data_IF_804054369516
#
_entry.id   IF_804054369516
#
_cell.length_a   1.000
_cell.length_b   1.000
_cell.length_c   1.000
_cell.angle_alpha   90.00
_cell.angle_beta   90.00
_cell.angle_gamma   90.00
#
_symmetry.space_group_name_H-M   'P 1'
#
loop_
_entity.id
_entity.type
_entity.pdbx_description
1 polymer ?
#
# COMPACT_ATOMS: atom_id res chain seq x y z
N UNK A 1 19.88 3.33 -1.40
CA UNK A 1 19.96 4.17 -2.58
C UNK A 1 21.42 5.19 -2.34
N UNK A 2 22.36 5.43 -3.04
CA UNK A 2 22.78 6.55 -2.99
C UNK A 2 22.45 7.48 -4.32
N UNK A 3 21.92 8.61 -3.37
CA UNK A 3 21.05 9.90 -4.69
C UNK A 3 22.32 10.13 -5.24
N UNK A 4 23.02 9.91 -6.52
CA UNK A 4 23.70 10.88 -6.82
C UNK A 4 23.70 11.75 -7.65
N UNK A 5 24.26 13.14 -7.10
CA UNK A 5 24.03 14.62 -7.97
C UNK A 5 23.90 14.62 -8.95
N UNK A 6 22.65 15.09 -9.28
CA UNK A 6 21.69 15.08 -10.48
C UNK A 6 23.04 15.80 -11.59
N UNK A 7 23.04 14.96 -12.90
CA UNK A 7 24.53 15.25 -14.17
C UNK A 7 23.30 14.80 -15.34
N UNK A 8 23.21 15.86 -16.30
CA UNK A 8 22.69 15.96 -17.62
C UNK A 8 23.83 15.56 -18.59
N UNK A 9 24.28 14.50 -19.30
CA UNK A 9 23.94 14.28 -20.14
C UNK A 9 23.64 15.38 -21.91
N UNK A 10 24.72 16.31 -22.56
CA UNK A 10 24.14 16.94 -23.82
C UNK A 10 23.09 17.55 -22.71
N UNK A 11 23.16 18.58 -22.17
CA UNK A 11 22.46 19.57 -22.05
C UNK A 11 22.10 20.41 -22.93
N UNK A 12 20.96 21.26 -23.32
CA UNK A 12 20.66 22.38 -24.34
C UNK A 12 19.91 22.88 -23.72
N UNK A 13 19.68 23.38 -22.33
CA UNK A 13 18.68 24.29 -21.68
C UNK A 13 19.74 24.34 -20.25
N UNK A 14 19.50 25.74 -19.62
CA UNK A 14 19.57 26.02 -18.08
C UNK A 14 18.53 26.39 -17.33
N UNK A 15 18.70 25.47 -15.71
CA UNK A 15 17.61 26.06 -14.95
C UNK A 15 18.39 26.42 -13.41
N UNK A 16 17.84 28.13 -13.24
CA UNK A 16 18.80 28.49 -11.77
C UNK A 16 17.66 28.04 -10.52
N UNK A 17 18.51 27.73 -9.84
CA UNK A 17 17.87 28.07 -8.29
C UNK A 17 17.84 29.39 -7.66
N UNK A 18 16.93 29.86 -7.71
CA UNK A 18 16.76 31.64 -7.29
C UNK A 18 17.52 31.69 -5.45
N UNK A 19 16.97 30.80 -4.65
CA UNK A 19 17.46 30.88 -3.30
C UNK A 19 19.24 30.92 -3.24
N UNK A 20 19.54 29.64 -3.92
CA UNK A 20 20.86 29.35 -3.49
C UNK A 20 22.21 29.48 -4.76
N UNK A 21 21.51 30.01 -6.04
CA UNK A 21 22.19 30.16 -7.08
C UNK A 21 22.99 29.41 -7.69
N UNK A 22 22.30 28.28 -7.28
CA UNK A 22 22.91 27.30 -8.32
C UNK A 22 21.80 27.51 -9.74
N UNK A 23 23.30 26.83 -10.82
CA UNK A 23 22.49 26.36 -12.34
C UNK A 23 22.66 24.85 -12.52
N UNK A 24 21.45 24.62 -12.58
CA UNK A 24 21.68 22.91 -13.41
C UNK A 24 21.51 23.00 -14.59
N UNK A 25 22.48 22.16 -15.66
CA UNK A 25 22.59 22.19 -17.14
C UNK A 25 21.54 21.00 -17.00
N UNK A 26 20.46 20.91 -18.20
CA UNK A 26 19.43 20.35 -18.30
C UNK A 26 18.64 19.84 -19.33
N UNK A 27 17.97 18.93 -20.19
CA UNK A 27 17.44 18.75 -21.47
C UNK A 27 16.19 18.98 -21.81
N UNK A 28 15.59 20.37 -22.36
CA UNK A 28 14.53 20.44 -22.80
C UNK A 28 13.24 20.06 -23.01
N UNK A 29 13.69 18.61 -23.83
CA UNK A 29 12.84 17.42 -23.62
C UNK A 29 12.63 16.85 -22.50
N UNK A 30 13.07 16.51 -21.67
CA UNK A 30 13.01 15.74 -20.48
C UNK A 30 12.20 16.94 -19.41
N UNK A 31 11.86 18.28 -19.41
CA UNK A 31 11.47 18.97 -19.31
C UNK A 31 10.15 19.24 -19.47
N UNK A 32 10.04 18.43 -20.78
CA UNK A 32 8.18 18.29 -21.55
C UNK A 32 7.42 17.01 -20.55
N UNK A 33 8.37 16.34 -19.29
CA UNK A 33 7.47 15.57 -18.58
C UNK A 33 6.69 16.47 -17.44
N UNK A 34 7.01 17.39 -17.41
CA UNK A 34 5.71 18.36 -16.81
C UNK A 34 4.90 19.30 -17.56
N UNK A 35 3.07 19.61 -17.22
CA UNK A 35 2.58 19.94 -17.74
C UNK A 35 2.91 21.92 -18.03
N UNK A 36 3.44 22.52 -16.81
CA UNK A 36 4.27 23.19 -16.40
C UNK A 36 4.98 23.68 -17.44
N UNK A 37 6.21 23.19 -17.57
CA UNK A 37 7.05 23.78 -18.60
C UNK A 37 7.12 23.40 -20.05
N UNK A 38 5.77 22.58 -19.90
CA UNK A 38 5.38 22.56 -21.82
C UNK A 38 4.78 23.47 -22.22
N UNK A 39 4.05 24.44 -21.26
CA UNK A 39 2.57 25.40 -21.25
C UNK A 39 3.66 26.77 -21.39
N UNK A 40 4.84 26.37 -20.72
CA UNK A 40 5.75 27.92 -20.51
C UNK A 40 6.42 27.57 -22.07
N UNK A 41 7.10 26.68 -21.89
CA UNK A 41 7.82 27.13 -23.75
C UNK A 41 6.97 26.76 -25.02
N UNK A 42 5.75 26.85 -24.51
CA UNK A 42 4.56 26.59 -25.87
C UNK A 42 4.46 28.18 -26.20
N UNK A 43 4.15 29.00 -24.71
CA UNK A 43 3.92 30.45 -24.97
C UNK A 43 5.28 31.15 -25.00
N UNK A 44 6.41 30.90 -24.99
CA UNK A 44 7.74 31.51 -25.35
C UNK A 44 8.31 30.93 -26.94
N UNK A 45 7.86 32.76 -27.59
CA UNK A 45 8.19 32.36 -29.04
C UNK A 45 9.49 32.28 -29.53
N UNK A 46 9.49 31.28 -30.24
CA UNK A 46 10.94 30.67 -30.55
C UNK A 46 11.85 31.67 -31.31
N UNK A 47 11.23 32.68 -32.09
CA UNK A 47 12.01 33.75 -32.58
C UNK A 47 12.25 34.94 -31.71
N UNK A 48 11.89 35.31 -30.64
CA UNK A 48 12.08 36.39 -29.75
C UNK A 48 14.08 35.89 -28.90
N UNK A 49 13.90 34.64 -29.14
CA UNK A 49 15.22 34.55 -28.03
C UNK A 49 16.47 34.10 -28.81
N UNK A 50 16.30 34.59 -30.07
CA UNK A 50 17.46 34.43 -31.20
C UNK A 50 18.35 36.01 -30.52
N UNK A 51 17.98 36.73 -30.02
CA UNK A 51 18.82 38.12 -29.56
C UNK A 51 19.37 38.38 -28.36
N UNK A 52 18.63 37.54 -27.27
CA UNK A 52 19.02 37.69 -25.73
C UNK A 52 20.31 36.03 -25.30
N UNK A 53 21.30 36.17 -25.16
CA UNK A 53 21.88 35.04 -24.99
C UNK A 53 21.73 34.23 -23.31
N UNK A 54 20.83 34.64 -22.77
CA UNK A 54 20.31 33.83 -21.43
C UNK A 54 18.76 33.22 -21.39
N UNK A 55 18.49 32.37 -22.05
CA UNK A 55 17.57 30.99 -21.96
C UNK A 55 18.22 30.25 -20.74
N UNK A 56 18.13 30.67 -19.49
CA UNK A 56 18.29 30.70 -18.13
C UNK A 56 16.57 30.54 -17.45
N UNK A 57 15.92 29.20 -17.61
CA UNK A 57 14.94 29.56 -16.69
C UNK A 57 14.97 29.42 -15.17
N UNK A 58 14.60 30.58 -14.38
CA UNK A 58 14.70 30.89 -12.86
C UNK A 58 13.61 30.29 -12.24
N UNK A 59 13.62 29.78 -11.12
CA UNK A 59 12.43 29.20 -10.28
C UNK A 59 13.02 29.11 -8.84
N UNK A 60 11.98 29.46 -8.08
CA UNK A 60 12.56 29.98 -6.65
C UNK A 60 12.49 28.83 -5.88
N UNK A 61 12.69 27.61 -6.31
CA UNK A 61 13.25 26.35 -5.03
C UNK A 61 14.60 26.35 -4.65
N UNK A 62 14.32 25.77 -3.85
CA UNK A 62 16.19 25.44 -3.07
C UNK A 62 16.72 24.76 -4.68
N UNK A 63 17.94 24.48 -4.55
CA UNK A 63 18.94 23.98 -5.14
C UNK A 63 18.37 21.80 -4.21
N UNK A 64 18.43 21.74 -3.85
CA UNK A 64 18.18 20.34 -3.48
C UNK A 64 16.18 19.86 -3.94
N UNK A 65 15.73 20.92 -3.78
CA UNK A 65 14.74 20.41 -4.38
C UNK A 65 14.50 20.59 -5.77
N UNK A 66 15.02 21.41 -6.58
CA UNK A 66 15.31 21.48 -7.98
C UNK A 66 15.89 20.33 -8.46
N UNK A 67 16.99 20.04 -7.68
CA UNK A 67 18.21 18.70 -8.19
C UNK A 67 16.77 17.53 -7.96
N UNK A 68 16.27 17.61 -7.28
CA UNK A 68 15.03 16.13 -6.65
C UNK A 68 14.26 16.29 -8.54
N UNK A 69 13.49 17.20 -8.42
CA UNK A 69 12.30 18.08 -9.25
C UNK A 69 13.58 17.14 -11.00
N UNK A 70 14.57 17.55 -11.13
CA UNK A 70 15.32 17.39 -12.49
C UNK A 70 15.61 16.02 -12.84
N UNK A 71 16.15 15.14 -11.30
CA UNK A 71 16.29 13.72 -11.33
C UNK A 71 14.55 13.04 -11.51
N UNK A 72 13.45 13.95 -11.37
CA UNK A 72 12.51 13.38 -11.62
C UNK A 72 12.03 13.13 -12.89
N UNK A 73 12.09 14.35 -13.88
CA UNK A 73 12.29 14.51 -15.19
C UNK A 73 12.90 13.91 -16.10
N UNK A 74 13.91 13.56 -15.93
CA UNK A 74 15.11 13.13 -16.89
C UNK A 74 15.30 11.95 -16.38
N UNK A 75 15.09 11.00 -14.95
CA UNK A 75 15.40 10.02 -14.55
C UNK A 75 14.84 9.25 -13.96
N UNK A 76 13.40 8.97 -13.89
CA UNK A 76 12.01 8.74 -13.21
C UNK A 76 12.54 7.42 -12.64
N UNK A 77 12.38 7.23 -11.02
CA UNK A 77 12.63 6.43 -10.58
C UNK A 77 12.08 4.63 -10.78
N UNK A 78 12.35 4.05 -10.83
CA UNK A 78 12.33 2.51 -11.16
C UNK A 78 11.13 2.28 -9.96
N UNK A 79 10.13 1.32 -10.07
CA UNK A 79 9.42 1.00 -9.65
C UNK A 79 9.69 0.01 -8.76
N UNK A 80 8.94 -0.45 -7.46
CA UNK A 80 10.42 -0.89 -6.85
C UNK A 80 9.62 -2.57 -6.63
N UNK A 81 10.87 -3.44 -6.27
CA UNK A 81 11.47 -4.45 -7.04
C UNK A 81 10.34 -5.38 -5.92
N UNK A 82 9.27 -6.09 -6.43
CA UNK A 82 9.09 -7.28 -5.68
C UNK A 82 9.68 -8.59 -5.45
N UNK A 83 9.62 -8.89 -3.99
CA UNK A 83 10.29 -9.66 -3.32
C UNK A 83 9.81 -11.76 -4.10
N UNK A 84 10.07 -12.90 -4.74
CA UNK A 84 9.22 -13.68 -4.62
C UNK A 84 8.70 -13.83 -3.54
N UNK A 85 7.07 -14.13 -3.89
CA UNK A 85 6.41 -15.08 -2.87
C UNK A 85 6.42 -16.57 -3.38
N UNK A 86 5.95 -17.21 -2.29
CA UNK A 86 6.10 -18.66 -2.70
C UNK A 86 4.69 -19.29 -3.03
N UNK A 87 3.56 -18.06 -2.23
CA UNK A 87 2.24 -17.87 -1.85
C UNK A 87 1.73 -17.12 -2.72
N UNK A 88 0.96 -17.10 -3.59
CA UNK A 88 0.37 -16.42 -5.09
C UNK A 88 -0.96 -15.53 -4.29
N UNK A 89 -1.55 -15.90 -2.46
CA UNK A 89 -2.01 -15.45 -1.88
C UNK A 89 -1.53 -14.46 -0.41
N UNK A 90 -0.30 -14.46 -0.46
CA UNK A 90 0.12 -13.45 0.45
C UNK A 90 0.33 -12.32 -0.37
N UNK A 91 0.07 -10.96 0.72
CA UNK A 91 0.43 -9.65 0.16
C UNK A 91 2.19 -9.75 -0.08
N UNK A 92 2.08 -9.22 -1.64
CA UNK A 92 3.32 -8.50 -1.92
C UNK A 92 4.17 -7.59 -1.29
N UNK A 93 5.54 -8.08 -1.16
CA UNK A 93 6.22 -8.03 -0.48
C UNK A 93 7.31 -7.38 -1.17
N UNK A 94 7.97 -6.40 -0.91
CA UNK A 94 9.21 -5.29 -1.44
C UNK A 94 10.13 -5.32 -1.30
N UNK A 95 11.45 -5.22 -2.04
CA UNK A 95 12.92 -5.01 -1.77
C UNK A 95 12.96 -3.76 -0.74
N UNK A 96 13.28 -3.38 0.56
CA UNK A 96 13.41 -2.17 0.96
C UNK A 96 14.72 -1.64 0.57
N UNK A 97 15.17 -1.98 -0.27
CA UNK A 97 16.49 -1.19 -0.75
C UNK A 97 16.12 -0.31 -1.84
N UNK A 98 15.14 -0.77 -2.48
CA UNK A 98 14.28 -0.33 -3.88
C UNK A 98 13.15 0.66 -3.58
N UNK A 99 12.72 0.88 -2.73
CA UNK A 99 11.41 1.54 -1.76
C UNK A 99 12.29 3.19 -1.51
N UNK A 100 11.48 3.87 -2.08
CA UNK A 100 11.48 5.31 -1.52
C UNK A 100 11.17 5.74 -0.50
N UNK A 101 11.79 5.94 0.70
CA UNK A 101 11.49 6.08 2.11
C UNK A 101 9.95 6.78 2.25
N UNK A 102 9.03 6.97 2.87
CA UNK A 102 7.81 7.73 3.48
C UNK A 102 7.71 9.05 3.23
N UNK A 103 9.24 9.48 4.31
CA UNK A 103 8.88 10.52 4.40
C UNK A 103 9.26 11.62 3.33
N UNK A 104 10.48 10.99 2.31
CA UNK A 104 10.85 11.83 1.31
C UNK A 104 9.92 11.72 0.16
N UNK A 105 8.65 10.67 0.11
CA UNK A 105 7.61 10.75 -0.71
C UNK A 105 6.85 12.00 -0.82
N UNK A 106 6.33 11.65 0.84
CA UNK A 106 5.42 12.73 1.35
C UNK A 106 5.94 14.20 1.25
N UNK A 107 6.73 14.33 1.64
CA UNK A 107 7.57 15.58 2.05
C UNK A 107 8.03 16.40 0.71
N UNK A 108 8.04 15.43 -0.33
CA UNK A 108 9.35 16.23 -1.30
C UNK A 108 9.03 15.70 -2.73
N UNK A 109 8.36 14.47 -2.68
CA UNK A 109 7.90 13.63 -4.26
C UNK A 109 6.80 14.19 -4.75
N UNK A 110 5.61 14.26 -3.84
CA UNK A 110 4.10 14.26 -4.08
C UNK A 110 4.56 15.88 -4.81
N UNK A 111 4.80 16.68 -3.65
CA UNK A 111 4.73 18.05 -3.38
C UNK A 111 5.32 18.68 -4.82
N UNK A 112 6.52 18.45 -5.12
CA UNK A 112 7.15 18.71 -6.28
C UNK A 112 6.01 17.87 -8.03
N UNK A 113 5.58 16.69 -7.34
CA UNK A 113 4.83 16.44 -8.49
C UNK A 113 3.66 16.72 -9.29
N UNK A 114 3.05 17.68 -7.86
CA UNK A 114 1.55 18.16 -7.68
C UNK A 114 2.67 19.69 -8.24
N UNK A 115 2.87 20.66 -7.88
CA UNK A 115 3.09 21.44 -8.57
C UNK A 115 3.73 22.19 -9.97
N UNK A 116 4.31 20.96 -10.09
CA UNK A 116 4.82 20.93 -11.50
C UNK A 116 3.96 20.49 -12.53
N UNK A 117 2.96 19.75 -11.85
CA UNK A 117 1.88 19.00 -12.59
C UNK A 117 2.98 17.45 -13.83
N UNK A 118 3.26 16.59 -12.94
CA UNK A 118 4.37 15.89 -13.49
C UNK A 118 3.48 15.01 -14.37
N UNK A 119 3.93 14.28 -15.51
CA UNK A 119 3.52 13.50 -16.46
C UNK A 119 2.94 12.06 -15.28
N UNK A 120 1.72 11.50 -15.61
CA UNK A 120 1.34 10.31 -15.36
C UNK A 120 2.11 9.33 -15.24
N UNK A 121 2.84 9.01 -15.97
CA UNK A 121 4.13 7.59 -15.93
C UNK A 121 4.46 8.40 -14.60
N UNK A 122 5.69 9.44 -14.21
CA UNK A 122 5.80 9.83 -13.33
C UNK A 122 5.49 9.29 -11.73
N UNK A 123 4.06 10.40 -12.10
CA UNK A 123 3.32 9.95 -10.78
C UNK A 123 2.86 8.55 -10.39
N UNK A 124 2.28 7.43 -10.98
CA UNK A 124 2.44 6.28 -11.36
C UNK A 124 3.44 5.42 -10.79
N UNK A 125 4.82 5.59 -11.30
CA UNK A 125 6.04 4.96 -10.27
C UNK A 125 6.56 5.84 -8.71
N UNK A 126 6.00 6.87 -8.62
CA UNK A 126 5.83 7.20 -7.16
C UNK A 126 4.75 6.29 -6.10
N UNK A 127 3.36 6.72 -6.79
CA UNK A 127 2.64 5.57 -6.21
C UNK A 127 2.76 4.70 -6.02
N UNK A 128 3.72 3.84 -6.98
CA UNK A 128 3.87 2.26 -6.83
C UNK A 128 5.26 2.35 -5.26
N UNK A 129 5.93 3.16 -5.34
CA UNK A 129 6.60 3.31 -4.03
C UNK A 129 5.72 3.23 -2.86
N UNK A 130 4.78 4.52 -3.22
CA UNK A 130 3.93 4.89 -1.65
C UNK A 130 3.11 3.23 -1.21
N UNK A 131 2.53 2.82 -2.28
CA UNK A 131 1.60 1.18 -1.71
C UNK A 131 3.13 0.52 -1.34
N UNK A 132 4.11 0.20 -1.67
CA UNK A 132 5.39 -0.39 -1.08
C UNK A 132 5.28 -0.27 0.07
N UNK A 133 5.23 1.20 0.64
CA UNK A 133 5.39 1.71 2.03
C UNK A 133 3.80 1.01 3.01
N UNK A 134 2.92 0.72 2.00
CA UNK A 134 1.84 0.37 3.20
C UNK A 134 2.07 -0.49 4.31
N UNK A 135 2.75 -1.68 4.05
CA UNK A 135 3.03 -2.87 5.09
C UNK A 135 3.63 -2.21 6.60
N UNK A 136 4.22 -0.95 6.31
CA UNK A 136 5.28 -0.69 7.06
C UNK A 136 4.21 0.61 8.07
N UNK A 137 3.99 1.05 7.42
CA UNK A 137 3.16 2.71 7.26
C UNK A 137 1.83 2.79 7.40
N UNK A 138 1.21 1.52 7.50
CA UNK A 138 -0.37 1.85 7.22
C UNK A 138 -1.42 3.07 7.06
N UNK A 139 -1.00 3.37 7.88
CA UNK A 139 -2.31 4.54 8.29
C UNK A 139 -1.90 5.79 7.22
N UNK A 140 -0.70 6.40 7.24
CA UNK A 140 -0.06 7.28 6.71
C UNK A 140 -0.25 7.16 5.31
N UNK A 141 0.07 6.19 4.76
CA UNK A 141 -0.08 5.82 3.60
C UNK A 141 -1.35 5.89 3.11
N UNK A 142 -2.75 5.31 3.95
CA UNK A 142 -3.75 5.83 3.81
C UNK A 142 -4.63 6.78 3.88
N UNK A 143 -4.03 7.58 4.40
CA UNK A 143 -4.53 9.07 4.75
C UNK A 143 -3.82 9.85 3.64
N UNK A 144 -3.04 9.09 3.41
CA UNK A 144 -2.29 10.44 2.34
C UNK A 144 -3.08 10.43 0.87
N UNK A 145 -2.67 8.79 0.58
CA UNK A 145 -3.84 8.62 -0.63
C UNK A 145 -5.51 8.95 -0.15
N UNK A 146 -6.29 8.60 0.53
CA UNK A 146 -7.77 9.42 0.84
C UNK A 146 -7.65 11.49 0.41
N UNK A 147 -6.63 11.43 1.12
CA UNK A 147 -6.74 13.20 1.09
C UNK A 147 -6.40 14.26 -0.85
N UNK A 148 -5.36 12.82 -1.31
CA UNK A 148 -5.06 13.24 -2.80
C UNK A 148 -6.37 12.39 -3.43
N UNK A 149 -7.27 12.21 -2.86
CA UNK A 149 -7.87 11.28 -4.25
C UNK A 149 -7.67 10.06 -5.00
N UNK A 150 -6.32 9.63 -4.11
CA UNK A 150 -5.73 7.73 -4.89
C UNK A 150 -6.58 7.15 -4.51
N UNK A 151 -7.73 6.90 -5.08
CA UNK A 151 -8.61 5.66 -3.78
C UNK A 151 -8.16 4.51 -4.51
N UNK A 152 -7.35 4.22 -5.21
CA UNK A 152 -7.14 2.63 -5.56
C UNK A 152 -6.17 2.34 -4.28
N UNK A 153 -4.53 3.41 -4.26
CA UNK A 153 -3.82 2.99 -3.21
C UNK A 153 -4.62 3.37 -1.75
N UNK A 154 -5.14 4.10 -1.33
CA UNK A 154 -6.14 3.90 -0.50
C UNK A 154 -6.88 2.61 -0.12
N UNK A 155 -7.65 2.22 -1.34
CA UNK A 155 -7.69 0.71 -0.85
C UNK A 155 -6.81 -0.33 -0.61
N UNK A 156 -5.30 -0.29 -1.16
CA UNK A 156 -4.86 -1.00 -0.96
C UNK A 156 -3.92 -0.77 0.39
N UNK A 157 -3.83 0.43 1.13
CA UNK A 157 -3.41 0.30 2.26
C UNK A 157 -4.07 -0.11 3.48
N UNK A 158 -5.72 -0.06 3.03
CA UNK A 158 -6.62 -0.32 3.82
C UNK A 158 -6.49 -1.66 4.77
N UNK A 159 -6.02 -2.60 3.58
CA UNK A 159 -5.99 -4.11 4.64
C UNK A 159 -4.73 -4.22 5.27
N UNK A 160 -4.13 -3.62 5.45
CA UNK A 160 -2.87 -3.41 6.64
C UNK A 160 -2.83 -2.50 7.81
N UNK A 161 -3.93 -1.49 7.55
CA UNK A 161 -4.32 -0.40 9.09
C UNK A 161 -4.72 -1.56 10.10
N UNK A 162 -4.40 -1.73 11.34
CA UNK A 162 -5.02 -2.11 12.37
C UNK A 162 -6.29 -1.80 13.18
N UNK A 163 -6.84 -2.06 13.83
CA UNK A 163 -7.94 -1.83 14.82
C UNK A 163 -8.52 -0.52 14.71
N UNK A 164 -9.33 0.54 14.31
CA UNK A 164 -8.68 2.36 14.56
C UNK A 164 -8.80 2.54 15.72
N UNK A 165 -9.22 1.49 16.49
CA UNK A 165 -9.34 1.76 17.91
C UNK A 165 -8.17 1.42 18.90
N UNK A 166 -7.38 1.02 17.91
CA UNK A 166 -6.21 0.76 18.74
C UNK A 166 -5.21 1.84 18.32
N UNK A 167 -5.66 2.61 17.77
CA UNK A 167 -4.46 4.07 17.39
C UNK A 167 -4.64 4.52 18.78
N UNK A 168 -3.44 5.95 19.23
CA UNK A 168 -3.51 6.87 19.97
C UNK A 168 -4.16 8.10 19.52
N UNK A 169 -4.74 8.74 19.93
CA UNK A 169 -5.12 9.86 19.47
C UNK A 169 -4.32 11.20 18.58
N UNK A 170 -3.15 11.27 18.89
CA UNK A 170 -1.90 11.82 18.37
C UNK A 170 -1.66 10.80 16.53
N UNK A 171 -1.95 9.86 16.65
CA UNK A 171 -1.69 8.92 15.31
C UNK A 171 -3.03 8.87 14.50
N UNK A 172 -4.15 8.97 15.49
CA UNK A 172 -5.55 8.66 14.09
C UNK A 172 -5.90 10.29 13.33
N UNK A 173 -5.10 11.81 14.13
CA UNK A 173 -4.93 12.40 13.86
C UNK A 173 -4.51 12.98 12.21
N UNK A 174 -3.92 12.16 12.06
CA UNK A 174 -3.49 12.04 10.39
C UNK A 174 -4.39 12.04 9.14
N UNK A 175 -5.42 11.22 9.55
CA UNK A 175 -6.65 11.06 8.68
C UNK A 175 -7.33 12.50 8.23
N UNK A 176 -7.90 12.61 7.34
CA UNK A 176 -8.19 13.90 6.95
C UNK A 176 -9.45 14.46 7.02
N UNK A 177 -10.40 13.17 7.13
CA UNK A 177 -11.67 13.48 6.90
C UNK A 177 -12.59 12.19 8.14
N UNK A 178 -13.70 12.36 8.55
CA UNK A 178 -14.57 11.45 8.93
C UNK A 178 -15.12 10.91 7.89
N UNK A 179 -15.36 11.02 6.74
CA UNK A 179 -15.25 10.13 5.54
C UNK A 179 -14.37 9.10 5.43
N UNK A 180 -13.30 9.25 5.42
CA UNK A 180 -11.80 8.32 5.19
C UNK A 180 -11.83 7.63 7.03
N UNK A 181 -12.31 8.01 7.91
CA UNK A 181 -12.04 7.52 9.21
C UNK A 181 -13.67 6.41 8.78
N UNK A 182 -14.56 6.38 8.49
CA UNK A 182 -15.97 5.48 8.73
C UNK A 182 -15.53 4.73 7.51
N UNK A 183 -14.91 4.71 6.22
CA UNK A 183 -14.56 3.62 5.63
C UNK A 183 -13.83 2.55 6.05
N UNK A 184 -12.58 3.12 6.95
CA UNK A 184 -11.82 1.94 7.62
C UNK A 184 -13.13 1.27 8.45
N UNK A 185 -13.20 1.97 9.61
CA UNK A 185 -14.51 1.02 10.28
C UNK A 185 -15.23 0.44 9.38
N UNK A 186 -15.89 0.57 8.63
CA UNK A 186 -16.61 0.01 8.49
C UNK A 186 -16.21 -1.01 7.59
N UNK A 187 -14.90 -1.26 6.32
CA UNK A 187 -14.28 -2.32 6.53
C UNK A 187 -14.31 -3.18 7.46
N UNK A 188 -13.79 -2.43 8.62
CA UNK A 188 -13.00 -3.19 9.99
C UNK A 188 -14.40 -4.47 10.38
N UNK A 189 -15.26 -3.54 10.80
CA UNK A 189 -16.83 -4.15 11.26
C UNK A 189 -17.20 -5.45 10.36
N UNK A 190 -17.01 -5.33 9.01
CA UNK A 190 -17.44 -5.98 8.11
C UNK A 190 -16.56 -7.59 8.24
N UNK A 191 -15.47 -6.93 8.53
CA UNK A 191 -14.46 -8.54 8.34
C UNK A 191 -14.57 -8.73 9.53
N UNK A 192 -14.48 -8.30 10.97
CA UNK A 192 -15.03 -9.36 12.19
C UNK A 192 -15.81 -10.07 12.44
N UNK A 193 -17.42 -9.25 11.70
CA UNK A 193 -18.42 -9.64 11.46
C UNK A 193 -18.35 -11.12 10.63
N UNK A 194 -17.69 -11.15 9.10
CA UNK A 194 -17.50 -12.42 8.40
C UNK A 194 -16.93 -13.32 8.71
N UNK A 195 -15.51 -12.77 9.70
CA UNK A 195 -14.95 -13.81 10.24
C UNK A 195 -15.44 -14.75 11.13
N UNK A 196 -16.13 -13.66 11.98
CA UNK A 196 -17.24 -14.97 13.44
C UNK A 196 -18.06 -15.46 12.34
N UNK A 197 -19.43 -15.11 11.61
CA UNK A 197 -19.64 -16.02 10.71
C UNK A 197 -19.40 -17.11 9.75
N UNK A 198 -18.31 -16.97 9.42
CA UNK A 198 -17.54 -18.09 9.04
C UNK A 198 -17.01 -18.99 9.83
N UNK A 199 -16.26 -18.85 10.76
CA UNK A 199 -15.55 -19.44 11.92
C UNK A 199 -16.98 -19.95 12.41
N UNK A 200 -18.07 -19.60 12.65
CA UNK A 200 -19.38 -20.71 13.86
C UNK A 200 -19.81 -21.32 12.44
N UNK A 201 -19.71 -21.36 11.15
CA UNK A 201 -20.86 -21.88 10.19
C UNK A 201 -19.61 -23.42 9.51
N UNK A 202 -18.61 -23.30 9.94
CA UNK A 202 -17.47 -24.21 9.60
C UNK A 202 -17.83 -25.41 10.91
N UNK A 203 -17.90 -26.83 10.20
CA UNK A 203 -17.79 -28.00 11.37
C UNK A 203 -16.27 -28.63 11.08
N UNK A 204 -15.91 -29.50 11.44
CA UNK A 204 -14.84 -30.55 11.67
C UNK A 204 -15.35 -31.88 10.70
N UNK A 205 -16.64 -31.69 10.86
CA UNK A 205 -16.85 -33.21 9.80
C UNK A 205 -18.11 -32.66 9.26
N UNK A 206 -17.98 -31.73 8.26
CA UNK A 206 -18.84 -31.69 6.81
C UNK A 206 -19.67 -32.70 6.58
N UNK A 207 -21.31 -32.43 7.27
CA UNK A 207 -22.06 -34.40 6.86
C UNK A 207 -21.37 -35.36 6.94
N UNK A 208 -20.63 -35.43 8.01
CA UNK A 208 -20.24 -36.57 8.80
C UNK A 208 -18.48 -37.68 8.05
N UNK A 209 -18.67 -36.45 7.07
CA UNK A 209 -17.24 -36.85 6.43
C UNK A 209 -16.16 -37.13 7.03
N UNK A 210 -15.50 -38.63 7.09
CA UNK A 210 -13.64 -38.37 7.45
C UNK A 210 -14.46 -38.59 8.95
N UNK A 211 -15.38 -38.55 9.57
CA UNK A 211 -15.51 -38.54 11.58
C UNK A 211 -14.79 -40.13 12.10
N UNK A 212 -14.29 -40.04 12.78
CA UNK A 212 -13.54 -40.83 13.35
C UNK A 212 -14.59 -41.74 14.14
N UNK A 213 -14.53 -42.84 14.04
CA UNK A 213 -15.44 -43.95 14.97
C UNK A 213 -15.53 -44.16 16.66
N UNK A 214 -14.09 -44.31 16.50
CA UNK A 214 -13.51 -43.80 18.31
C UNK A 214 -13.77 -42.58 18.90
N UNK A 215 -13.48 -41.19 18.35
CA UNK A 215 -13.36 -40.45 19.01
C UNK A 215 -14.08 -38.59 17.70
N UNK A 216 -14.62 -39.26 17.10
CA UNK A 216 -15.68 -38.10 16.50
C UNK A 216 -16.64 -37.58 17.38
N UNK A 217 -17.24 -37.51 18.68
CA UNK A 217 -17.73 -36.83 19.46
C UNK A 217 -16.80 -35.90 20.23
N UNK A 218 -15.77 -36.55 20.85
CA UNK A 218 -14.66 -35.76 21.22
C UNK A 218 -14.14 -34.91 20.62
N UNK A 219 -13.64 -35.20 19.66
CA UNK A 219 -12.96 -34.25 18.29
C UNK A 219 -14.20 -32.64 17.90
N UNK A 220 -15.30 -33.17 17.60
CA UNK A 220 -16.35 -32.20 17.58
C UNK A 220 -16.33 -31.34 18.46
N UNK A 221 -16.27 -31.59 20.09
CA UNK A 221 -16.69 -31.06 21.41
C UNK A 221 -15.62 -29.94 21.51
N UNK A 222 -14.45 -30.66 21.33
CA UNK A 222 -13.02 -29.63 21.00
C UNK A 222 -12.68 -28.48 20.11
N UNK A 223 -13.45 -28.86 18.69
CA UNK A 223 -13.61 -27.91 17.76
C UNK A 223 -14.76 -27.11 18.23
N UNK A 224 -15.74 -27.27 18.77
CA UNK A 224 -16.61 -26.61 18.94
C UNK A 224 -16.11 -25.33 20.32
N UNK A 225 -15.48 -26.01 21.30
CA UNK A 225 -14.95 -25.14 22.33
C UNK A 225 -14.21 -24.11 21.79
N UNK A 226 -13.05 -24.71 21.03
CA UNK A 226 -11.84 -23.66 20.19
C UNK A 226 -12.57 -22.43 19.40
N UNK A 227 -13.56 -22.93 18.39
CA UNK A 227 -14.29 -21.94 17.78
C UNK A 227 -15.20 -21.10 18.62
N UNK A 228 -16.19 -21.32 19.70
CA UNK A 228 -16.67 -20.24 20.61
C UNK A 228 -15.58 -20.05 21.31
N UNK A 229 -14.34 -20.17 21.75
CA UNK A 229 -13.23 -19.64 22.57
C UNK A 229 -12.67 -18.10 21.63
N UNK A 230 -12.59 -18.52 20.36
CA UNK A 230 -11.88 -17.42 19.26
C UNK A 230 -12.72 -16.46 18.97
N UNK A 231 -14.19 -16.84 19.11
CA UNK A 231 -15.20 -15.89 18.53
C UNK A 231 -15.02 -14.31 19.33
N UNK A 232 -15.04 -14.68 19.98
CA UNK A 232 -14.95 -13.46 21.06
C UNK A 232 -13.63 -12.43 21.26
N UNK A 233 -12.78 -13.10 20.23
CA UNK A 233 -11.33 -12.27 20.38
C UNK A 233 -11.15 -11.90 19.01
N UNK A 234 -11.91 -12.44 18.06
CA UNK A 234 -11.54 -11.80 16.84
C UNK A 234 -11.87 -10.66 16.27
N UNK A 235 -11.20 -10.34 16.08
CA UNK A 235 -10.25 -8.93 15.41
C UNK A 235 -9.91 -8.76 14.07
N UNK A 236 -9.52 -7.54 13.52
CA UNK A 236 -10.06 -7.31 11.76
C UNK A 236 -8.39 -8.01 11.19
N UNK A 237 -7.39 -8.16 12.37
CA UNK A 237 -6.10 -8.80 11.86
C UNK A 237 -6.01 -9.95 12.32
N UNK A 238 -6.97 -10.92 13.21
CA UNK A 238 -6.57 -12.27 13.47
C UNK A 238 -6.44 -13.26 12.78
N UNK A 239 -5.35 -14.08 12.75
CA UNK A 239 -5.10 -14.99 11.88
C UNK A 239 -6.14 -16.28 12.30
N UNK A 240 -7.64 -16.21 12.09
CA UNK A 240 -8.79 -16.89 12.39
C UNK A 240 -8.44 -18.60 12.14
N UNK A 241 -7.45 -19.01 10.98
CA UNK A 241 -6.93 -20.32 10.72
C UNK A 241 -6.22 -20.76 11.42
N UNK A 242 -5.00 -19.89 11.80
CA UNK A 242 -3.99 -20.17 12.73
C UNK A 242 -4.02 -20.56 14.25
N UNK A 243 -5.12 -19.78 14.72
CA UNK A 243 -5.81 -19.83 15.96
C UNK A 243 -6.50 -21.17 15.94
N UNK A 244 -7.06 -21.58 15.24
CA UNK A 244 -7.49 -22.99 15.74
C UNK A 244 -6.32 -23.54 15.04
N UNK A 245 -5.76 -23.79 14.26
CA UNK A 245 -4.49 -24.63 13.89
C UNK A 245 -3.71 -25.45 15.71
N UNK A 246 -3.59 -24.95 16.72
CA UNK A 246 -3.42 -24.93 18.13
C UNK A 246 -4.12 -26.54 17.94
N UNK A 247 -5.66 -26.61 17.78
CA UNK A 247 -6.04 -27.94 18.01
C UNK A 247 -5.51 -29.08 17.50
N UNK A 248 -4.80 -29.27 15.94
CA UNK A 248 -4.06 -30.05 15.58
C UNK A 248 -3.28 -30.85 16.55
N UNK A 249 -2.20 -30.32 17.05
CA UNK A 249 -1.53 -30.90 18.24
C UNK A 249 -2.30 -31.95 19.34
N UNK A 250 -3.32 -31.35 19.74
CA UNK A 250 -4.42 -31.83 20.72
C UNK A 250 -4.99 -33.29 19.78
N UNK A 251 -4.96 -33.24 18.70
CA UNK A 251 -5.66 -34.61 17.84
C UNK A 251 -4.26 -35.31 17.65
N UNK A 252 -3.02 -35.24 17.67
CA UNK A 252 -1.90 -35.85 17.03
C UNK A 252 -2.19 -37.73 17.58
N UNK A 253 -2.36 -38.22 18.29
CA UNK A 253 -2.69 -39.33 18.80
C UNK A 253 -3.33 -40.05 17.68
N UNK A 254 -4.15 -39.51 17.34
CA UNK A 254 -5.26 -40.29 16.14
C UNK A 254 -5.40 -39.68 14.63
N UNK A 255 -4.32 -40.64 14.20
CA UNK A 255 -4.61 -40.13 12.67
C UNK A 255 -5.51 -39.80 11.73
N UNK A 256 -6.98 -39.92 12.24
CA UNK A 256 -7.57 -39.60 11.61
C UNK A 256 -8.52 -38.56 11.45
N UNK A 257 -8.49 -38.10 13.08
CA UNK A 257 -9.12 -36.78 14.06
C UNK A 257 -7.80 -35.64 13.52
N UNK A 258 -6.41 -36.14 13.43
CA UNK A 258 -5.21 -34.91 13.16
C UNK A 258 -5.99 -34.63 12.02
N UNK A 259 -6.07 -35.50 10.73
CA UNK A 259 -6.18 -35.41 9.34
C UNK A 259 -7.35 -34.29 8.92
N UNK A 260 -8.27 -34.61 9.68
CA UNK A 260 -9.89 -34.10 9.51
C UNK A 260 -9.46 -32.81 10.29
N UNK A 261 -8.80 -32.40 11.29
CA UNK A 261 -8.39 -30.80 11.62
C UNK A 261 -7.75 -30.26 10.88
N UNK A 262 -6.84 -30.80 10.56
CA UNK A 262 -5.46 -30.18 9.69
C UNK A 262 -6.57 -29.47 8.20
N UNK A 263 -7.46 -30.47 7.79
CA UNK A 263 -7.75 -30.20 6.42
C UNK A 263 -9.31 -29.13 6.92
N UNK A 264 -9.89 -29.43 7.59
CA UNK A 264 -10.50 -28.42 8.32
C UNK A 264 -9.99 -26.82 8.73
N UNK A 265 -8.81 -26.55 9.06
CA UNK A 265 -8.42 -25.53 9.28
C UNK A 265 -7.79 -25.28 8.13
N UNK A 266 -7.16 -26.13 6.87
CA UNK A 266 -6.90 -25.13 5.89
C UNK A 266 -8.28 -24.88 4.71
N UNK A 267 -9.21 -25.72 4.78
CA UNK A 267 -10.29 -24.89 4.17
C UNK A 267 -10.95 -23.63 4.85
N UNK A 268 -10.78 -23.53 6.50
CA UNK A 268 -11.04 -22.26 6.99
C UNK A 268 -10.02 -21.02 6.54
N UNK A 269 -8.55 -21.40 6.35
CA UNK A 269 -7.35 -20.33 6.01
C UNK A 269 -7.99 -19.92 4.55
N UNK A 270 -8.33 -20.99 3.54
CA UNK A 270 -9.10 -20.86 2.17
C UNK A 270 -10.12 -19.71 2.37
N UNK A 271 -11.47 -20.17 3.42
CA UNK A 271 -12.19 -19.30 3.06
C UNK A 271 -12.54 -17.88 3.25
N UNK A 272 -11.35 -17.58 4.86
CA UNK A 272 -11.25 -16.30 5.44
C UNK A 272 -10.13 -16.05 4.34
N UNK A 273 -9.33 -16.46 3.39
CA UNK A 273 -8.78 -15.45 2.62
C UNK A 273 -9.80 -14.95 1.63
N UNK A 274 -10.38 -15.38 1.36
CA UNK A 274 -11.53 -14.67 0.45
C UNK A 274 -12.02 -13.21 0.93
N UNK A 275 -12.49 -13.31 2.25
CA UNK A 275 -13.01 -12.29 2.93
C UNK A 275 -12.57 -11.03 2.37
N UNK A 276 -13.35 -10.03 1.82
CA UNK A 276 -12.84 -9.02 1.39
C UNK A 276 -11.88 -8.02 2.57
N UNK A 277 -10.97 -7.65 1.70
CA UNK A 277 -9.55 -6.91 2.94
C UNK A 277 -9.26 -5.36 2.50
N UNK A 278 -9.78 -5.15 1.64
CA UNK A 278 -9.91 -3.63 1.04
C UNK A 278 -10.66 -3.04 0.77
N UNK A 279 -10.74 -1.31 0.93
CA UNK A 279 -12.09 -0.84 0.65
C UNK A 279 -13.09 -1.23 -0.65
N UNK A 280 -12.24 -1.44 -2.02
CA UNK A 280 -12.95 -1.43 -3.08
C UNK A 280 -13.39 -2.79 -3.13
N UNK A 281 -13.40 -3.81 -2.31
CA UNK A 281 -13.72 -5.62 -2.26
C UNK A 281 -15.21 -5.18 -1.45
N UNK A 282 -15.44 -3.86 -0.86
CA UNK A 282 -16.33 -4.41 -0.14
C UNK A 282 -18.10 -4.09 -0.32
N UNK A 283 -18.83 -5.12 -0.66
CA UNK A 283 -19.79 -4.96 -1.31
C UNK A 283 -20.77 -3.20 -1.22
N UNK A 284 -20.66 -2.92 -2.37
CA UNK A 284 -21.67 -1.73 -2.95
C UNK A 284 -23.30 -2.02 -2.67
N UNK A 285 -23.27 -1.79 -0.79
CA UNK A 285 -24.69 -1.80 -0.68
C UNK A 285 -24.25 -0.37 0.27
N UNK A 286 -25.27 0.66 -0.16
CA UNK A 286 -25.76 1.89 -1.18
C UNK A 286 -25.08 1.83 -1.77
#
# INVERSE_FOLDING_TARGET
MSWTTFHCENPDFKVRSIPDDTTFAVRRAALQGSEVFKDMFALCDPTAALDSGQDDLELHERSGDLETLLLLLHSPPAPPTKLPSADKFRSTAYDPVTVIPLPLLLALFFPLADKYMLADAITRELRAHLVANAPAHALEVYSFAARHGMEAEAARASQFVRPVASYRFAEITVLPDVVAYHKLVRLQDFRVKALRGLLLAEDIFPHGYGECPSHGGETSAWWDRQRKALVGRIETVTDVAGEMDALTDTLRDCKICHKACVAAVEMLAYKCKKLPKRLDQLPNVY
#
